data_IF_052066019166
#
_entry.id   IF_052066019166
#
_cell.length_a   1.000
_cell.length_b   1.000
_cell.length_c   1.000
_cell.angle_alpha   90.00
_cell.angle_beta   90.00
_cell.angle_gamma   90.00
#
_symmetry.space_group_name_H-M   'P 1'
#
loop_
_entity.id
_entity.type
_entity.pdbx_description
1 polymer ?
#
# COMPACT_ATOMS: atom_id res chain seq x y z
N UNK A 1 -1.94 -15.58 4.43
CA UNK A 1 -1.26 -14.89 5.77
C UNK A 1 -2.54 -13.92 5.93
N UNK A 2 -2.01 -12.81 6.73
CA UNK A 2 -2.79 -11.44 6.74
C UNK A 2 -3.15 -10.98 5.24
N UNK A 3 -1.78 -10.54 4.43
CA UNK A 3 -1.62 -10.65 2.88
C UNK A 3 -3.12 -11.39 2.43
N UNK A 4 -2.91 -12.47 2.14
CA UNK A 4 -3.85 -12.66 1.51
C UNK A 4 -5.23 -12.16 2.28
N UNK A 5 -5.81 -12.36 3.19
CA UNK A 5 -6.87 -11.90 3.44
C UNK A 5 -7.51 -10.73 3.30
N UNK A 6 -6.45 -9.56 2.88
CA UNK A 6 -6.65 -8.24 2.38
C UNK A 6 -6.16 -8.25 1.07
N UNK A 7 -5.94 -9.12 0.23
CA UNK A 7 -5.72 -9.35 -1.26
C UNK A 7 -7.64 -9.41 -1.93
N UNK A 8 -8.42 -10.00 -0.89
CA UNK A 8 -10.11 -10.69 -1.75
C UNK A 8 -10.79 -8.88 -0.55
N UNK A 9 -10.47 -8.17 0.12
CA UNK A 9 -11.07 -7.05 0.92
C UNK A 9 -10.36 -5.76 -0.38
N UNK A 10 -9.37 -5.93 -0.93
CA UNK A 10 -8.87 -4.83 -1.27
C UNK A 10 -9.56 -3.87 -2.24
N UNK A 11 -10.39 -4.90 -3.22
CA UNK A 11 -11.60 -4.19 -4.01
C UNK A 11 -12.43 -2.99 -3.74
N UNK A 12 -13.54 -3.32 -2.27
CA UNK A 12 -14.02 -2.66 -1.50
C UNK A 12 -13.26 -1.96 -0.94
N UNK A 13 -12.27 -1.63 -0.19
CA UNK A 13 -11.49 -0.74 0.35
C UNK A 13 -11.19 0.70 -0.44
N UNK A 14 -10.60 -0.05 -1.83
CA UNK A 14 -10.08 0.92 -2.92
C UNK A 14 -11.55 1.55 -3.41
N UNK A 15 -12.52 0.89 -3.79
CA UNK A 15 -13.54 1.75 -4.03
C UNK A 15 -14.31 2.55 -2.59
N UNK A 16 -14.22 2.13 -1.78
CA UNK A 16 -14.42 2.95 -0.69
C UNK A 16 -13.75 4.28 -0.46
N UNK A 17 -12.77 4.23 -0.48
CA UNK A 17 -11.46 5.29 -0.37
C UNK A 17 -11.83 6.11 -1.80
N UNK A 18 -11.49 5.75 -2.77
CA UNK A 18 -12.35 6.51 -4.32
C UNK A 18 -13.50 7.07 -3.91
N UNK A 19 -14.39 7.18 -2.92
CA UNK A 19 -15.47 7.76 -2.66
C UNK A 19 -15.03 9.14 -2.26
N UNK A 20 -13.95 8.91 -1.53
CA UNK A 20 -13.63 10.19 -0.63
C UNK A 20 -11.96 11.06 -0.93
N UNK A 21 -11.32 10.32 -1.65
CA UNK A 21 -10.39 11.24 -2.52
C UNK A 21 -10.59 11.35 -3.81
N UNK A 22 -9.94 12.83 -4.32
CA UNK A 22 -10.63 13.29 -5.30
C UNK A 22 -9.03 13.44 -6.33
N UNK A 23 -7.79 12.74 -6.13
CA UNK A 23 -6.86 13.03 -6.88
C UNK A 23 -6.04 11.62 -6.37
N UNK A 24 -4.71 12.41 -5.62
CA UNK A 24 -3.89 11.14 -5.14
C UNK A 24 -4.08 10.04 -4.04
N UNK A 25 -4.56 9.00 -4.02
CA UNK A 25 -4.65 7.72 -2.98
C UNK A 25 -3.35 7.52 -2.48
N UNK A 26 -2.42 7.61 -1.28
CA UNK A 26 -1.30 6.78 -1.17
C UNK A 26 -1.87 5.63 -0.24
N UNK A 27 -1.34 4.47 -0.48
CA UNK A 27 -1.45 3.07 -0.13
C UNK A 27 -0.03 3.03 0.66
N UNK A 28 -0.18 2.39 1.99
CA UNK A 28 0.87 2.13 3.17
C UNK A 28 0.24 0.44 3.72
N UNK A 29 1.29 -0.95 3.21
CA UNK A 29 0.77 -1.80 3.96
C UNK A 29 1.55 -1.95 5.28
N UNK A 30 0.40 -2.02 5.91
CA UNK A 30 0.41 -2.35 7.73
C UNK A 30 -0.07 -3.39 8.33
N UNK A 31 0.40 -4.17 8.20
CA UNK A 31 0.20 -5.65 8.85
C UNK A 31 0.68 -5.25 10.13
N UNK A 32 -0.43 -5.83 11.03
CA UNK A 32 -0.27 -6.25 12.81
C UNK A 32 -0.35 -4.47 13.35
N UNK A 33 -0.86 -3.84 12.29
CA UNK A 33 -1.25 -2.12 12.77
C UNK A 33 -2.36 -2.54 13.72
N UNK A 34 -2.07 -2.19 15.22
CA UNK A 34 -2.84 -2.11 16.20
C UNK A 34 -3.34 -0.74 16.46
N UNK A 35 -4.42 -0.18 16.47
CA UNK A 35 -5.23 1.62 16.67
C UNK A 35 -5.42 1.17 18.47
N UNK A 36 -5.97 -0.30 19.11
CA UNK A 36 -6.60 -0.46 20.26
C UNK A 36 -5.19 -0.78 21.04
N UNK A 37 -5.61 -0.52 22.34
CA UNK A 37 -4.16 -0.90 23.65
C UNK A 37 -3.73 0.88 23.85
N UNK A 38 -2.99 0.50 25.01
CA UNK A 38 -2.50 1.95 25.47
C UNK A 38 -1.51 2.52 24.71
N UNK A 39 -0.82 1.31 23.94
CA UNK A 39 0.68 1.57 23.07
C UNK A 39 0.67 2.61 22.30
N UNK A 40 1.87 3.15 21.84
CA UNK A 40 1.78 3.97 20.78
C UNK A 40 1.82 2.70 19.35
N UNK A 41 1.03 3.03 18.29
CA UNK A 41 1.01 2.38 16.83
C UNK A 41 2.58 2.49 16.37
N UNK A 42 3.06 1.21 16.31
CA UNK A 42 4.41 1.31 15.57
C UNK A 42 4.13 0.70 14.22
N UNK A 43 5.09 1.07 12.91
CA UNK A 43 5.22 0.91 11.62
C UNK A 43 6.10 -1.15 11.72
N UNK A 44 4.97 -2.12 11.51
CA UNK A 44 6.12 -3.14 11.11
C UNK A 44 7.02 -2.96 9.49
N UNK A 45 8.04 -3.52 9.46
CA UNK A 45 8.51 -4.36 8.49
C UNK A 45 7.93 -5.66 7.86
N UNK A 46 7.66 -5.16 6.39
CA UNK A 46 7.12 -6.31 5.70
C UNK A 46 8.17 -7.13 4.54
N UNK A 47 7.95 -8.32 4.85
CA UNK A 47 9.12 -8.93 3.86
C UNK A 47 8.26 -8.60 2.48
N UNK A 48 9.61 -8.30 1.59
CA UNK A 48 9.61 -8.34 0.03
C UNK A 48 8.88 -9.68 0.06
N UNK A 49 8.02 -10.70 -0.25
CA UNK A 49 7.40 -11.74 -0.88
C UNK A 49 7.16 -12.18 -2.20
N UNK A 50 6.47 -13.23 -3.09
CA UNK A 50 5.70 -13.46 -3.65
C UNK A 50 4.25 -12.53 -3.45
N UNK A 51 3.69 -12.96 -2.32
CA UNK A 51 2.51 -12.35 -1.69
C UNK A 51 2.34 -10.76 -1.79
N UNK A 52 3.41 -10.33 -1.72
CA UNK A 52 3.26 -8.63 -1.20
C UNK A 52 3.79 -8.32 -3.09
N UNK A 53 4.45 -8.77 -3.84
CA UNK A 53 4.52 -8.65 -5.39
C UNK A 53 2.85 -8.98 -6.44
N UNK A 54 2.39 -9.88 -5.91
CA UNK A 54 1.09 -10.13 -6.45
C UNK A 54 0.32 -9.10 -5.75
N UNK A 55 0.02 -8.67 -4.29
CA UNK A 55 -0.85 -7.95 -3.78
C UNK A 55 -0.35 -6.92 -4.32
N UNK A 56 0.36 -5.89 -4.80
CA UNK A 56 0.84 -4.53 -5.36
C UNK A 56 0.48 -4.61 -6.45
N UNK A 57 0.71 -5.73 -7.20
CA UNK A 57 0.05 -5.94 -8.79
C UNK A 57 -1.68 -5.89 -8.85
N UNK A 58 -1.77 -6.66 -7.79
CA UNK A 58 -3.45 -6.90 -8.39
C UNK A 58 -3.44 -5.32 -7.75
N UNK A 59 -3.43 -4.67 -6.87
CA UNK A 59 -4.06 -2.97 -6.85
C UNK A 59 -3.83 -2.31 -7.63
N UNK A 60 -2.72 -2.28 -8.34
CA UNK A 60 -2.61 -1.67 -9.46
C UNK A 60 -3.31 -1.52 -10.41
N UNK A 61 -3.77 -2.89 -10.86
CA UNK A 61 -4.45 -3.62 -12.20
C UNK A 61 -6.31 -2.87 -11.33
N UNK A 62 -6.18 -3.37 -10.36
CA UNK A 62 -7.98 -2.89 -10.14
C UNK A 62 -8.23 -1.12 -9.65
N UNK A 63 -6.76 -0.51 -9.74
CA UNK A 63 -6.84 1.30 -9.92
C UNK A 63 -7.29 1.72 -11.37
N UNK A 64 -6.74 0.64 -11.94
CA UNK A 64 -7.53 1.34 -13.41
C UNK A 64 -9.07 1.35 -13.81
N UNK A 65 -9.84 0.90 -12.32
CA UNK A 65 -10.99 1.36 -12.52
C UNK A 65 -11.62 2.81 -11.84
N UNK A 66 -10.03 3.30 -11.24
CA UNK A 66 -10.56 4.27 -10.46
C UNK A 66 -9.89 5.60 -11.20
N UNK A 67 -10.02 5.86 -12.57
CA UNK A 67 -9.25 6.78 -13.69
C UNK A 67 -8.81 8.42 -13.17
N UNK A 68 -9.79 8.97 -12.21
CA UNK A 68 -9.44 10.32 -10.93
C UNK A 68 -8.25 10.18 -10.46
N UNK A 69 -8.40 8.66 -9.46
CA UNK A 69 -7.31 8.94 -8.87
C UNK A 69 -6.01 8.06 -8.99
N UNK A 70 -5.40 9.03 -8.83
CA UNK A 70 -3.47 8.87 -8.62
C UNK A 70 -3.32 8.22 -7.84
N UNK A 71 -3.06 6.67 -8.08
CA UNK A 71 -3.28 5.64 -6.44
C UNK A 71 -1.59 5.55 -6.60
N UNK A 72 -0.93 5.40 -5.31
CA UNK A 72 0.54 5.13 -4.89
C UNK A 72 1.05 4.44 -4.07
N UNK A 73 1.62 3.29 -3.99
CA UNK A 73 1.96 2.56 -3.14
C UNK A 73 3.53 2.80 -2.39
N UNK A 74 2.83 3.13 -0.98
CA UNK A 74 4.42 3.67 0.02
C UNK A 74 4.94 2.26 0.11
N UNK A 75 6.42 2.38 -0.07
CA UNK A 75 7.08 0.66 0.05
C UNK A 75 8.17 0.89 1.39
N UNK A 76 7.80 1.93 1.64
CA UNK A 76 8.80 2.67 2.72
C UNK A 76 8.89 1.60 4.33
N UNK A 77 8.31 0.87 4.25
CA UNK A 77 8.14 -0.42 5.26
C UNK A 77 8.41 -1.46 4.63
N UNK A 78 8.71 -2.13 3.25
CA UNK A 78 8.79 -3.13 2.34
C UNK A 78 10.36 -3.34 2.36
N UNK A 79 10.82 -4.62 3.17
CA UNK A 79 12.37 -4.98 3.19
C UNK A 79 12.45 -6.40 2.53
N UNK A 80 13.87 -6.44 1.05
CA UNK A 80 14.43 -7.13 0.56
C UNK A 80 15.08 -8.43 1.50
N UNK A 81 15.71 -9.73 0.86
CA UNK A 81 16.43 -10.40 1.53
C UNK A 81 17.86 -10.22 2.02
N UNK A 82 18.15 -9.08 2.21
CA UNK A 82 19.52 -8.06 2.21
C UNK A 82 19.62 -7.23 3.40
N UNK A 83 18.22 -6.31 3.46
CA UNK A 83 17.84 -4.91 3.73
C UNK A 83 18.29 -4.74 5.46
N UNK A 84 19.00 -4.67 6.14
CA UNK A 84 18.95 -3.86 7.35
C UNK A 84 18.22 -2.85 7.40
N UNK A 85 16.59 -3.25 8.81
CA UNK A 85 16.11 -2.14 8.39
C UNK A 85 16.14 -0.36 8.66
N UNK A 86 15.81 0.35 7.35
CA UNK A 86 16.74 1.70 7.69
C UNK A 86 15.94 2.26 8.94
N UNK A 87 17.02 3.44 9.68
CA UNK A 87 16.58 3.96 10.46
C UNK A 87 15.81 5.10 10.42
N UNK A 88 14.43 4.57 10.28
CA UNK A 88 12.95 5.86 9.76
C UNK A 88 13.42 6.74 11.22
N UNK A 89 13.70 7.73 10.98
CA UNK A 89 13.46 8.45 12.47
C UNK A 89 13.10 9.85 12.06
N UNK A 90 13.24 10.30 10.40
CA UNK A 90 12.21 11.53 10.11
C UNK A 90 10.73 10.95 9.14
N UNK A 91 10.08 11.88 9.67
CA UNK A 91 8.75 12.78 8.71
C UNK A 91 9.26 12.56 7.32
N UNK A 92 8.46 11.42 6.84
CA UNK A 92 8.21 11.67 5.01
C UNK A 92 7.52 12.32 4.85
N UNK A 93 8.44 13.15 3.62
CA UNK A 93 7.51 14.44 2.40
C UNK A 93 6.66 13.31 1.25
N UNK A 94 5.52 13.58 1.36
CA UNK A 94 4.84 12.99 0.10
C UNK A 94 4.97 14.34 -0.59
N UNK A 95 4.42 13.82 -2.26
CA UNK A 95 4.73 14.57 -3.18
C UNK A 95 3.05 15.65 -2.86
N UNK A 96 2.11 14.79 -2.17
CA UNK A 96 1.28 15.91 -2.00
C UNK A 96 0.91 15.80 -0.16
N UNK A 97 0.78 16.65 0.52
CA UNK A 97 0.40 16.67 2.19
C UNK A 97 -0.53 15.86 2.06
N UNK A 98 -0.89 14.63 2.76
CA UNK A 98 -2.41 14.10 3.37
C UNK A 98 -3.74 15.17 4.09
N UNK A 99 -4.73 15.10 3.83
CA UNK A 99 -5.38 15.94 4.08
C UNK A 99 -6.37 15.11 4.32
N UNK A 100 -6.31 13.59 4.45
CA UNK A 100 -7.26 12.93 5.15
C UNK A 100 -6.54 11.39 5.27
N UNK A 101 -6.92 10.43 6.49
CA UNK A 101 -6.04 9.35 6.79
C UNK A 101 -7.30 8.36 6.81
N UNK A 102 -7.45 7.40 6.40
CA UNK A 102 -8.24 6.35 5.53
C UNK A 102 -7.54 4.75 6.39
N UNK A 103 -8.71 4.26 7.21
CA UNK A 103 -8.54 2.71 7.71
C UNK A 103 -9.69 1.96 7.51
N UNK A 104 -9.98 0.47 7.24
CA UNK A 104 -10.95 -0.14 7.49
C UNK A 104 -10.84 -0.71 8.78
N UNK A 105 -10.07 -0.28 9.68
CA UNK A 105 -9.91 -0.85 11.03
C UNK A 105 -10.86 -1.16 11.89
N UNK A 106 -11.34 -2.31 11.63
CA UNK A 106 -12.80 -2.75 13.22
C UNK A 106 -12.29 -2.84 13.83
N UNK A 107 -13.17 -2.63 15.34
CA UNK A 107 -13.01 -2.12 16.30
C UNK A 107 -14.07 -3.52 16.97
N UNK A 108 -13.27 -4.29 17.50
CA UNK A 108 -14.36 -5.57 18.58
C UNK A 108 -15.19 -5.19 19.06
N UNK A 109 -15.90 -3.74 19.86
CA UNK A 109 -16.91 -3.43 20.59
C UNK A 109 -17.64 -2.24 19.41
N UNK A 110 -17.35 -1.69 18.43
CA UNK A 110 -17.88 -1.65 17.78
C UNK A 110 -18.77 0.28 17.63
N UNK A 111 -18.38 1.00 19.34
CA UNK A 111 -18.69 2.05 19.78
C UNK A 111 -17.87 3.27 19.90
N UNK A 112 -16.30 2.90 19.56
CA UNK A 112 -15.92 4.10 20.32
C UNK A 112 -14.42 4.48 18.91
N UNK A 113 -15.49 5.02 17.78
CA UNK A 113 -14.85 5.50 16.66
C UNK A 113 -13.51 6.55 16.60
N UNK A 114 -14.01 7.64 18.46
CA UNK A 114 -12.92 8.34 18.15
C UNK A 114 -11.82 8.37 19.00
N UNK A 115 -11.40 7.25 19.56
CA UNK A 115 -10.14 7.47 20.13
C UNK A 115 -9.20 6.47 18.97
N UNK A 116 -9.90 5.95 17.90
CA UNK A 116 -8.59 5.18 17.19
C UNK A 116 -8.61 6.01 15.85
N UNK A 117 -9.60 6.96 15.61
CA UNK A 117 -9.43 8.65 14.57
C UNK A 117 -8.54 8.94 14.95
N UNK A 118 -8.40 9.45 16.37
CA UNK A 118 -7.23 10.01 16.76
C UNK A 118 -6.03 9.70 16.88
N UNK A 119 -5.63 8.10 17.32
CA UNK A 119 -4.43 7.74 17.11
C UNK A 119 -4.09 7.63 15.64
N UNK A 120 -5.08 7.36 15.05
CA UNK A 120 -4.66 7.33 13.38
C UNK A 120 -3.87 8.65 12.76
N UNK A 121 -5.06 9.82 13.15
CA UNK A 121 -3.96 11.23 12.86
C UNK A 121 -2.71 11.10 13.54
N UNK A 122 -2.93 10.90 14.70
CA UNK A 122 -1.22 10.84 15.60
C UNK A 122 -0.22 9.91 14.85
N UNK A 123 -0.43 9.07 14.56
CA UNK A 123 0.15 8.19 13.34
C UNK A 123 0.57 8.77 12.57
N UNK A 124 -0.01 8.89 11.88
CA UNK A 124 0.01 9.72 10.33
C UNK A 124 0.83 11.07 10.63
N UNK A 125 0.71 11.31 11.43
CA UNK A 125 1.47 13.25 11.56
C UNK A 125 2.69 12.44 12.15
N UNK A 126 3.11 11.30 12.86
CA UNK A 126 4.25 10.74 13.28
C UNK A 126 5.27 10.18 11.74
N UNK A 127 4.18 9.89 11.17
CA UNK A 127 5.15 9.07 9.87
C UNK A 127 5.22 10.21 8.90
N UNK A 128 4.05 11.34 8.54
CA UNK A 128 4.21 11.76 7.27
C UNK A 128 4.17 13.51 7.72
N UNK A 129 4.52 14.49 6.52
CA UNK A 129 4.07 15.68 6.41
C UNK A 129 2.81 15.90 5.87
N UNK A 130 1.66 15.95 6.97
CA UNK A 130 0.69 16.16 7.07
C UNK A 130 -0.37 17.69 7.15
N UNK A 131 -1.06 18.06 6.13
CA UNK A 131 -1.98 19.20 6.83
C UNK A 131 -2.55 19.45 7.84
N UNK A 132 -2.40 20.26 8.63
CA UNK A 132 -2.49 20.90 10.32
C UNK A 132 -4.00 20.33 10.33
N UNK A 133 -4.84 19.88 9.35
CA UNK A 133 -6.43 19.58 9.80
C UNK A 133 -6.76 18.50 9.20
N UNK A 134 -5.47 17.24 9.39
CA UNK A 134 -5.53 16.27 8.96
C UNK A 134 -7.26 15.54 9.75
N UNK A 135 -8.04 14.96 9.04
CA UNK A 135 -8.93 13.97 9.13
C UNK A 135 -8.86 12.62 9.05
N UNK A 136 -9.08 11.88 10.53
CA UNK A 136 -9.64 10.47 9.89
C UNK A 136 -10.62 9.65 9.46
N UNK A 137 -10.63 8.81 8.42
CA UNK A 137 -12.00 8.36 8.12
C UNK A 137 -11.80 7.08 8.81
N UNK A 138 -12.91 6.14 9.26
CA UNK A 138 -12.96 4.92 9.29
C UNK A 138 -13.48 4.22 7.80
N UNK A 139 -13.34 3.79 6.92
CA UNK A 139 -14.06 2.77 5.54
C UNK A 139 -15.01 2.03 6.14
N UNK A 140 -16.05 1.96 5.31
CA UNK A 140 -16.80 0.75 5.75
C UNK A 140 -17.04 0.33 4.38
N UNK A 141 -16.41 -0.70 4.03
CA UNK A 141 -16.67 -0.89 2.49
C UNK A 141 -17.75 -2.24 2.53
N UNK A 142 -18.47 -2.39 1.42
CA UNK A 142 -19.71 -2.83 1.35
C UNK A 142 -19.35 -4.33 0.88
N UNK A 143 -19.18 -5.13 1.52
CA UNK A 143 -18.20 -6.77 1.32
C UNK A 143 -20.03 -7.33 0.71
N UNK A 144 -21.27 -6.60 0.34
CA UNK A 144 -22.00 -7.73 0.22
C UNK A 144 -22.58 -7.98 -1.31
N UNK A 145 -21.97 -7.21 -1.80
CA UNK A 145 -21.59 -6.55 -3.78
C UNK A 145 -21.03 -7.59 -4.32
N UNK A 146 -20.38 -8.55 -3.75
CA UNK A 146 -19.47 -9.93 -4.58
C UNK A 146 -20.17 -11.27 -4.70
N UNK A 147 -21.12 -10.51 -4.90
CA UNK A 147 -22.03 -11.60 -5.82
C UNK A 147 -22.15 -11.99 -7.15
N UNK A 148 -20.96 -12.08 -7.79
CA UNK A 148 -20.01 -12.07 -8.66
C UNK A 148 -19.90 -14.60 -8.93
N UNK A 149 -21.00 -14.24 -10.04
CA UNK A 149 -20.45 -15.71 -10.89
C UNK A 149 -19.76 -15.67 -11.58
N UNK A 150 -18.26 -15.20 -11.42
CA UNK A 150 -17.10 -15.43 -12.00
C UNK A 150 -16.85 -16.76 -11.30
N UNK A 151 -16.63 -18.01 -12.64
CA UNK A 151 -16.05 -19.03 -12.12
C UNK A 151 -14.20 -18.59 -11.25
N UNK A 152 -14.49 -19.13 -10.20
CA UNK A 152 -13.17 -19.43 -9.52
C UNK A 152 -12.44 -20.43 -10.44
N UNK A 153 -11.89 -20.23 -11.48
CA UNK A 153 -11.23 -21.15 -12.16
C UNK A 153 -9.97 -21.14 -10.89
N UNK A 154 -9.72 -22.62 -10.77
CA UNK A 154 -9.32 -22.84 -9.26
C UNK A 154 -7.36 -22.31 -9.55
N UNK A 155 -6.95 -21.01 -9.30
CA UNK A 155 -6.07 -20.69 -9.38
C UNK A 155 -5.13 -21.37 -8.34
N UNK A 156 -3.92 -22.73 -9.30
CA UNK A 156 -3.13 -23.26 -8.23
C UNK A 156 -2.96 -23.12 -7.76
N UNK A 157 -3.13 -23.01 -6.05
CA UNK A 157 -2.66 -23.17 -5.04
C UNK A 157 -1.37 -24.34 -4.99
N UNK A 158 -0.70 -23.58 -6.03
CA UNK A 158 0.89 -24.12 -5.74
C UNK A 158 0.72 -23.24 -4.38
N UNK A 159 1.21 -24.00 -3.14
CA UNK A 159 1.83 -23.73 -2.38
C UNK A 159 3.17 -22.47 -2.17
N UNK A 160 3.08 -21.55 -2.92
CA UNK A 160 3.86 -20.22 -3.13
C UNK A 160 3.74 -20.13 -1.72
N UNK A 161 5.25 -20.79 -0.94
CA UNK A 161 5.71 -20.64 0.23
C UNK A 161 6.40 -19.30 0.88
N UNK A 162 6.09 -18.47 1.57
CA UNK A 162 5.65 -17.17 1.43
C UNK A 162 6.88 -16.87 1.57
N UNK A 163 8.52 -17.12 0.85
CA UNK A 163 9.66 -17.45 0.95
C UNK A 163 9.58 -15.86 0.44
N UNK A 164 10.75 -14.56 0.83
CA UNK A 164 11.35 -13.46 0.09
C UNK A 164 11.64 -14.08 -1.02
N UNK A 165 11.30 -13.04 -1.77
CA UNK A 165 12.24 -12.29 -3.55
C UNK A 165 13.13 -12.80 -3.36
N UNK A 166 13.74 -13.34 -4.32
CA UNK A 166 15.74 -13.20 -4.65
C UNK A 166 15.63 -11.46 -5.00
N UNK A 167 16.79 -10.77 -3.84
CA UNK A 167 17.17 -9.39 -4.22
C UNK A 167 18.15 -9.58 -4.84
N UNK A 168 18.32 -8.08 -5.51
CA UNK A 168 19.85 -7.63 -6.39
C UNK A 168 20.57 -6.25 -5.57
N UNK A 169 21.51 -6.24 -5.34
CA UNK A 169 22.57 -5.07 -4.94
C UNK A 169 21.76 -3.98 -5.74
N UNK A 170 22.06 -3.57 -7.31
CA UNK A 170 21.77 -2.58 -7.52
C UNK A 170 20.34 -3.08 -8.89
N UNK A 171 19.80 -2.35 -8.95
CA UNK A 171 18.53 -2.89 -10.22
C UNK A 171 18.51 -1.39 -11.14
N UNK A 172 18.68 -1.96 -11.92
CA UNK A 172 18.20 -1.13 -13.66
C UNK A 172 17.01 -0.89 -14.53
N UNK A 173 16.52 -0.05 -14.90
CA UNK A 173 15.59 -0.61 -15.68
C UNK A 173 15.59 1.07 -16.42
N UNK A 174 14.97 0.69 -17.90
CA UNK A 174 14.87 1.88 -18.70
C UNK A 174 13.96 1.48 -19.87
N UNK A 175 13.12 2.92 -20.28
CA UNK A 175 12.42 3.15 -21.22
C UNK A 175 11.90 4.39 -21.18
N UNK A 176 10.98 4.71 -22.31
CA UNK A 176 10.44 6.43 -22.43
C UNK A 176 9.67 6.61 -21.26
N UNK A 177 9.19 6.05 -20.51
CA UNK A 177 8.10 6.11 -19.21
C UNK A 177 6.88 7.77 -19.51
N UNK A 178 6.30 7.58 -21.15
CA UNK A 178 5.41 8.52 -21.21
C UNK A 178 4.22 7.86 -20.87
N UNK A 179 3.63 9.08 -20.27
CA UNK A 179 2.12 9.17 -19.83
C UNK A 179 2.54 8.11 -18.77
N UNK A 180 3.15 8.48 -17.55
CA UNK A 180 3.01 6.94 -16.27
C UNK A 180 2.00 6.69 -15.69
N UNK A 181 1.57 5.28 -16.22
CA UNK A 181 0.64 4.72 -15.92
C UNK A 181 0.80 3.56 -14.78
N UNK A 182 -0.19 3.19 -14.36
CA UNK A 182 -0.18 1.71 -13.29
C UNK A 182 0.54 0.51 -14.21
N UNK A 183 0.66 0.54 -15.10
CA UNK A 183 2.01 -0.51 -15.90
C UNK A 183 3.16 -0.20 -15.11
N UNK A 184 3.85 1.06 -15.11
CA UNK A 184 4.85 1.58 -15.16
C UNK A 184 5.20 1.41 -13.73
N UNK A 185 3.59 1.98 -12.82
CA UNK A 185 3.98 1.65 -11.49
C UNK A 185 4.36 -0.26 -10.90
N UNK A 186 3.91 -0.23 -11.61
CA UNK A 186 3.93 -2.12 -11.24
C UNK A 186 5.35 -2.16 -11.62
N UNK A 187 6.00 -2.09 -12.92
CA UNK A 187 7.45 -2.06 -12.80
C UNK A 187 7.95 -1.41 -11.92
N UNK A 188 8.41 -0.22 -11.53
CA UNK A 188 8.93 0.38 -10.74
C UNK A 188 8.88 -0.10 -9.14
N UNK A 189 7.44 -0.66 -8.58
CA UNK A 189 7.32 -0.80 -7.42
C UNK A 189 7.90 -2.42 -7.33
N UNK A 190 7.93 -3.03 -8.43
CA UNK A 190 9.03 -4.66 -8.29
C UNK A 190 10.10 -4.65 -8.51
N UNK A 191 10.69 -3.23 -9.31
CA UNK A 191 12.29 -3.63 -9.35
C UNK A 191 12.43 -2.97 -8.15
N UNK A 192 12.01 -2.35 -6.90
CA UNK A 192 12.39 -1.84 -5.81
C UNK A 192 12.07 -2.83 -4.89
N UNK A 193 11.14 -3.74 -4.73
CA UNK A 193 11.45 -4.88 -3.82
C UNK A 193 12.51 -5.92 -4.74
N UNK A 194 13.13 -5.74 -5.71
CA UNK A 194 13.91 -6.69 -5.68
C UNK A 194 15.35 -6.35 -5.42
N UNK A 195 15.66 -4.34 -5.24
CA UNK A 195 16.53 -3.74 -5.30
C UNK A 195 17.00 -4.00 -4.00
N UNK A 196 18.44 -3.73 -3.32
CA UNK A 196 18.70 -4.48 -2.17
C UNK A 196 19.16 -2.60 -2.00
N UNK A 197 20.00 -1.84 -2.62
CA UNK A 197 20.56 -0.46 -2.15
C UNK A 197 20.08 0.77 -3.05
N UNK A 198 19.68 0.52 -4.49
CA UNK A 198 18.98 1.67 -5.36
C UNK A 198 18.89 0.91 -6.41
N UNK A 199 17.40 1.32 -7.17
CA UNK A 199 16.93 1.52 -8.52
C UNK A 199 17.40 2.86 -9.05
N UNK A 200 18.24 2.63 -10.64
CA UNK A 200 18.57 3.15 -11.17
C UNK A 200 17.21 3.22 -12.26
N UNK A 201 16.94 4.43 -13.58
CA UNK A 201 15.95 4.90 -14.11
C UNK A 201 16.39 5.27 -15.40
N UNK A 202 16.99 4.66 -16.24
CA UNK A 202 17.26 5.60 -17.82
C UNK A 202 16.26 5.85 -18.44
N UNK A 203 15.47 7.46 -18.22
CA UNK A 203 14.39 7.65 -19.00
C UNK A 203 15.35 8.01 -20.75
N UNK A 204 14.41 7.24 -21.41
CA UNK A 204 15.15 7.66 -22.60
C UNK A 204 14.12 9.14 -22.93
N UNK A 205 14.98 10.24 -23.55
CA UNK A 205 14.55 11.42 -24.46
C UNK A 205 14.16 10.86 -26.00
N UNK A 206 12.77 11.43 -26.38
CA UNK A 206 12.92 11.28 -27.85
C UNK A 206 13.88 12.26 -28.94
N UNK A 207 14.73 12.38 -28.79
CA UNK A 207 15.70 13.42 -29.23
C UNK A 207 16.96 12.63 -29.81
#
# INVERSE_FOLDING_TARGET
>A
SPLSALSLRLMPILASAARLVQETLYIQLQPGLSLSGATQPRFAYVPATSEVHNLISKLYTNADLHRHLDVRILLTNLLNQGANPPLLGSVQNLSQPPEVVLTDYESADGVQSNPIKQRLERYAISCYSCCPKLRSVLLYPDYELQDDNGELSPQEETEKTNEPLQSFSDVVVGGTFDRLHNGHKILLSVSCLLAENRLLIGVSDKD
#
